data_IF_432272834882
#
_entry.id   IF_432272834882
#
_cell.length_a   1.000
_cell.length_b   1.000
_cell.length_c   1.000
_cell.angle_alpha   90.00
_cell.angle_beta   90.00
_cell.angle_gamma   90.00
#
_symmetry.space_group_name_H-M   'P 1'
#
loop_
_entity.id
_entity.type
_entity.pdbx_description
1 polymer ?
#
# COMPACT_ATOMS: atom_id res chain seq x y z
N UNK A 1 48.73 -53.97 -120.48
CA UNK A 1 48.71 -54.95 -121.47
C UNK A 1 47.79 -56.07 -120.59
N UNK A 2 46.43 -55.90 -121.86
CA UNK A 2 45.60 -57.38 -121.86
C UNK A 2 45.23 -58.21 -120.69
N UNK A 3 44.67 -59.34 -120.12
CA UNK A 3 43.42 -59.38 -120.53
C UNK A 3 42.80 -60.29 -119.50
N UNK A 4 41.57 -60.04 -118.63
CA UNK A 4 40.26 -61.14 -118.84
C UNK A 4 40.34 -62.15 -118.72
N UNK A 5 39.03 -62.79 -118.15
CA UNK A 5 38.45 -63.43 -117.70
C UNK A 5 38.38 -64.16 -116.40
N UNK A 6 36.86 -64.13 -115.46
CA UNK A 6 35.63 -64.18 -115.62
C UNK A 6 35.25 -66.34 -115.51
N UNK A 7 34.37 -66.15 -114.76
CA UNK A 7 33.70 -67.87 -114.26
C UNK A 7 33.64 -68.31 -113.72
N UNK A 8 33.46 -69.63 -112.77
CA UNK A 8 32.04 -69.94 -112.43
C UNK A 8 32.41 -70.41 -110.63
N UNK A 9 31.79 -70.49 -109.87
CA UNK A 9 30.43 -70.69 -109.55
C UNK A 9 29.79 -71.26 -108.87
N UNK A 10 30.07 -71.85 -107.62
CA UNK A 10 29.34 -72.86 -106.69
C UNK A 10 29.06 -72.40 -105.22
N UNK A 11 27.69 -72.34 -105.25
CA UNK A 11 26.77 -71.69 -103.73
C UNK A 11 26.85 -72.68 -102.58
N UNK A 12 27.03 -72.43 -101.54
CA UNK A 12 26.51 -73.47 -100.50
C UNK A 12 25.67 -71.97 -99.32
N UNK A 13 24.69 -72.42 -98.81
CA UNK A 13 24.30 -71.50 -97.72
C UNK A 13 24.48 -71.47 -96.56
N UNK A 14 24.09 -70.17 -96.21
CA UNK A 14 24.23 -69.65 -94.37
C UNK A 14 23.13 -69.32 -94.07
N UNK A 15 21.72 -69.52 -93.43
CA UNK A 15 20.62 -68.70 -93.43
C UNK A 15 21.09 -67.46 -92.36
N UNK A 16 20.61 -66.47 -92.76
CA UNK A 16 20.72 -65.16 -92.13
C UNK A 16 19.35 -65.31 -91.03
N UNK A 17 19.22 -64.96 -90.06
CA UNK A 17 18.27 -64.62 -89.00
C UNK A 17 18.31 -62.96 -88.72
N UNK A 18 17.71 -62.08 -89.07
CA UNK A 18 17.26 -60.93 -89.10
C UNK A 18 16.62 -60.78 -87.61
N UNK A 19 17.15 -60.68 -86.57
CA UNK A 19 16.59 -60.07 -85.34
C UNK A 19 16.45 -58.83 -85.18
N UNK A 20 15.58 -57.84 -85.51
CA UNK A 20 15.74 -56.15 -85.66
C UNK A 20 15.84 -56.29 -83.60
N UNK A 21 17.05 -55.72 -83.40
CA UNK A 21 16.99 -55.14 -81.55
C UNK A 21 15.88 -53.90 -81.97
N UNK A 22 14.77 -53.86 -81.32
CA UNK A 22 14.42 -52.64 -81.05
C UNK A 22 15.14 -52.47 -79.78
N UNK A 23 15.72 -51.14 -79.45
CA UNK A 23 15.94 -50.17 -78.42
C UNK A 23 14.66 -49.72 -77.84
N UNK A 24 14.55 -50.29 -76.86
CA UNK A 24 13.27 -49.68 -75.89
C UNK A 24 14.25 -48.16 -75.46
N UNK A 25 13.14 -47.16 -75.62
CA UNK A 25 13.63 -45.95 -74.78
C UNK A 25 13.33 -46.34 -73.29
N UNK A 26 14.31 -46.30 -72.34
CA UNK A 26 13.81 -46.40 -70.96
C UNK A 26 13.35 -45.20 -70.70
N UNK A 27 12.37 -45.05 -70.31
CA UNK A 27 11.54 -43.55 -69.83
C UNK A 27 11.57 -43.49 -68.08
N UNK A 28 12.95 -42.78 -67.47
CA UNK A 28 12.96 -42.61 -66.12
C UNK A 28 11.93 -42.23 -65.75
N UNK A 29 11.77 -42.95 -64.41
CA UNK A 29 10.77 -43.39 -63.46
C UNK A 29 10.87 -41.75 -62.91
N UNK A 30 9.74 -40.80 -62.16
CA UNK A 30 9.87 -39.96 -61.48
C UNK A 30 10.20 -40.33 -59.89
N UNK A 31 11.21 -39.02 -59.96
CA UNK A 31 11.92 -39.48 -58.25
C UNK A 31 10.82 -39.30 -56.90
N UNK A 32 10.94 -40.48 -56.05
CA UNK A 32 9.87 -40.16 -55.27
C UNK A 32 10.62 -39.92 -53.44
N UNK A 33 9.60 -39.31 -52.57
CA UNK A 33 10.01 -39.12 -51.52
C UNK A 33 10.92 -40.64 -50.99
N UNK A 34 10.79 -41.87 -51.30
CA UNK A 34 11.00 -43.09 -51.26
C UNK A 34 12.35 -43.14 -51.46
N UNK A 35 13.04 -42.42 -52.42
CA UNK A 35 14.15 -42.47 -53.83
C UNK A 35 14.76 -41.27 -52.79
N UNK A 36 14.27 -40.57 -52.12
CA UNK A 36 15.09 -39.37 -51.39
C UNK A 36 16.01 -39.47 -50.64
N UNK A 37 15.53 -40.73 -49.61
CA UNK A 37 15.69 -41.12 -48.43
C UNK A 37 17.18 -42.07 -48.27
N UNK A 38 17.83 -42.68 -49.97
CA UNK A 38 18.87 -43.41 -50.14
C UNK A 38 19.91 -42.91 -50.14
N UNK A 39 19.90 -41.26 -50.62
CA UNK A 39 21.41 -40.71 -50.52
C UNK A 39 20.77 -39.33 -49.37
N UNK A 40 20.01 -39.16 -49.18
CA UNK A 40 19.57 -37.67 -48.32
C UNK A 40 19.34 -38.21 -46.96
N UNK A 41 20.10 -39.33 -46.45
CA UNK A 41 19.40 -39.73 -45.02
C UNK A 41 19.23 -38.67 -44.04
N UNK A 42 20.31 -37.94 -43.78
CA UNK A 42 19.90 -37.12 -42.77
C UNK A 42 19.43 -36.09 -42.57
N UNK A 43 18.99 -35.24 -44.30
CA UNK A 43 17.98 -34.54 -44.50
C UNK A 43 16.84 -34.86 -43.83
N UNK A 44 16.18 -36.06 -44.67
CA UNK A 44 15.20 -36.80 -44.74
C UNK A 44 14.55 -36.75 -43.37
N UNK A 45 15.81 -37.30 -42.53
CA UNK A 45 15.28 -37.94 -40.56
C UNK A 45 15.41 -36.96 -40.12
N UNK A 46 15.82 -35.44 -40.26
CA UNK A 46 15.54 -34.33 -39.65
C UNK A 46 14.08 -33.89 -40.27
N UNK A 47 13.80 -34.08 -41.46
CA UNK A 47 12.21 -33.45 -41.81
C UNK A 47 11.52 -34.29 -40.72
N UNK A 48 11.68 -35.44 -41.01
CA UNK A 48 10.57 -36.65 -40.17
C UNK A 48 10.56 -36.39 -38.81
N UNK A 49 11.70 -35.87 -37.66
CA UNK A 49 11.86 -35.30 -36.36
C UNK A 49 11.41 -34.36 -35.85
N UNK A 50 10.79 -33.58 -36.08
CA UNK A 50 9.90 -32.60 -36.05
C UNK A 50 8.42 -32.80 -36.66
N UNK A 51 7.35 -32.41 -35.90
CA UNK A 51 5.97 -32.99 -36.15
C UNK A 51 5.39 -31.38 -36.33
N UNK A 52 5.73 -31.15 -38.37
CA UNK A 52 5.29 -30.10 -38.87
C UNK A 52 4.53 -30.44 -40.23
N UNK A 53 3.75 -29.47 -40.51
CA UNK A 53 3.71 -29.72 -42.33
C UNK A 53 4.44 -29.58 -43.02
N UNK A 54 5.53 -29.42 -42.84
CA UNK A 54 6.97 -29.68 -44.19
C UNK A 54 7.08 -31.16 -43.96
N UNK A 55 6.71 -31.83 -42.50
CA UNK A 55 6.32 -33.71 -42.49
C UNK A 55 5.35 -33.93 -43.08
N UNK A 56 4.47 -33.59 -42.61
CA UNK A 56 2.72 -34.26 -42.68
C UNK A 56 2.41 -33.34 -44.09
N UNK A 57 2.65 -32.70 -44.87
CA UNK A 57 1.24 -32.19 -46.12
C UNK A 57 2.70 -31.86 -47.18
N UNK A 58 3.97 -31.86 -47.33
CA UNK A 58 4.95 -31.62 -48.47
C UNK A 58 5.90 -32.55 -48.68
N UNK A 59 5.65 -33.06 -49.92
CA UNK A 59 6.66 -34.46 -50.32
C UNK A 59 8.04 -33.25 -50.98
N UNK A 60 8.97 -34.43 -50.88
CA UNK A 60 10.70 -33.76 -51.34
C UNK A 60 10.53 -32.88 -52.30
N UNK A 61 10.10 -33.12 -53.42
CA UNK A 61 9.62 -32.49 -54.73
C UNK A 61 8.71 -31.21 -54.64
N UNK A 62 8.14 -30.84 -53.29
CA UNK A 62 7.09 -29.87 -53.65
C UNK A 62 8.07 -28.61 -53.02
N UNK A 63 9.45 -29.24 -52.78
CA UNK A 63 10.00 -27.71 -52.04
C UNK A 63 11.27 -27.81 -53.02
N UNK A 64 11.87 -29.10 -53.63
CA UNK A 64 13.44 -29.20 -54.85
C UNK A 64 12.55 -29.39 -56.43
N UNK A 65 12.87 -28.26 -56.79
CA UNK A 65 11.89 -27.82 -58.19
C UNK A 65 13.12 -28.62 -59.16
N UNK A 66 14.16 -29.17 -58.55
CA UNK A 66 15.17 -30.34 -59.16
C UNK A 66 16.06 -30.83 -58.67
N UNK A 67 16.66 -31.63 -59.69
CA UNK A 67 17.71 -32.60 -58.98
C UNK A 67 19.00 -33.02 -59.86
N UNK A 68 20.00 -33.14 -58.94
CA UNK A 68 21.09 -33.23 -60.34
C UNK A 68 20.87 -34.70 -61.09
N UNK A 69 21.89 -34.66 -62.16
CA UNK A 69 22.31 -34.22 -63.19
C UNK A 69 21.72 -32.99 -63.93
N UNK A 70 20.25 -33.10 -63.62
CA UNK A 70 19.05 -32.70 -64.67
C UNK A 70 19.01 -30.83 -64.52
N UNK A 71 19.21 -30.60 -63.35
CA UNK A 71 18.94 -29.37 -62.56
C UNK A 71 19.63 -29.41 -60.97
N UNK A 72 19.55 -28.41 -60.87
CA UNK A 72 20.21 -27.60 -58.98
C UNK A 72 18.77 -28.11 -58.63
N UNK A 73 18.99 -28.23 -57.23
CA UNK A 73 18.26 -28.49 -55.77
C UNK A 73 18.08 -26.95 -55.96
N UNK A 74 16.80 -26.57 -56.10
CA UNK A 74 16.79 -24.76 -55.47
C UNK A 74 15.08 -24.79 -54.89
N UNK A 75 15.11 -24.54 -53.61
CA UNK A 75 13.93 -24.26 -52.67
C UNK A 75 13.49 -22.74 -53.17
N UNK A 76 12.25 -22.94 -53.42
CA UNK A 76 11.61 -21.71 -53.60
C UNK A 76 11.30 -20.84 -52.73
N UNK A 77 10.83 -19.69 -52.39
CA UNK A 77 10.71 -18.89 -51.45
C UNK A 77 9.46 -18.89 -50.91
N UNK A 78 10.22 -18.77 -49.45
CA UNK A 78 9.11 -19.62 -48.37
C UNK A 78 7.45 -19.24 -48.92
N UNK A 79 7.53 -17.45 -49.49
CA UNK A 79 6.30 -16.68 -49.33
C UNK A 79 5.05 -17.41 -50.31
N UNK A 80 5.78 -18.07 -51.25
CA UNK A 80 4.87 -19.30 -51.83
C UNK A 80 4.37 -20.04 -51.16
N UNK A 81 4.08 -20.34 -49.58
CA UNK A 81 3.27 -21.05 -48.99
C UNK A 81 3.22 -20.07 -48.24
N UNK A 82 3.75 -19.10 -47.62
CA UNK A 82 3.74 -18.26 -46.02
C UNK A 82 3.54 -16.77 -46.52
N UNK A 83 2.03 -16.62 -46.76
CA UNK A 83 1.38 -15.50 -47.14
C UNK A 83 1.95 -14.37 -46.19
N UNK A 84 2.51 -13.18 -46.38
CA UNK A 84 2.47 -11.79 -45.48
C UNK A 84 1.06 -11.22 -44.83
N UNK A 85 -0.12 -11.93 -45.89
CA UNK A 85 -1.27 -10.86 -45.17
C UNK A 85 -1.84 -12.37 -43.81
N UNK A 86 -1.45 -13.84 -43.94
CA UNK A 86 -1.46 -14.53 -42.83
C UNK A 86 -1.19 -14.25 -41.77
N UNK A 87 -0.08 -13.35 -41.72
CA UNK A 87 1.33 -13.45 -40.47
C UNK A 87 1.93 -12.65 -40.78
N UNK A 88 2.10 -11.18 -40.15
CA UNK A 88 3.16 -10.14 -40.13
C UNK A 88 4.92 -10.86 -39.96
N UNK A 89 4.75 -11.92 -39.76
CA UNK A 89 6.38 -12.68 -39.36
C UNK A 89 6.69 -13.15 -40.46
N UNK A 90 5.71 -13.63 -41.55
CA UNK A 90 6.21 -13.88 -42.91
C UNK A 90 6.70 -13.19 -43.33
N UNK A 91 6.42 -11.67 -43.28
CA UNK A 91 7.04 -10.30 -44.23
C UNK A 91 8.99 -10.11 -43.79
N UNK A 92 9.16 -11.17 -42.63
CA UNK A 92 10.27 -10.65 -42.48
C UNK A 92 11.45 -11.25 -43.17
N UNK A 93 12.60 -10.42 -43.62
CA UNK A 93 13.60 -11.22 -44.20
C UNK A 93 14.80 -11.99 -43.62
N UNK A 94 15.22 -12.81 -44.88
CA UNK A 94 16.58 -14.01 -44.13
C UNK A 94 15.77 -15.18 -43.28
N UNK A 95 14.64 -15.93 -43.47
CA UNK A 95 13.92 -16.77 -42.98
C UNK A 95 15.05 -17.95 -42.72
N UNK A 96 16.01 -18.27 -43.44
CA UNK A 96 16.75 -19.39 -42.96
C UNK A 96 17.97 -19.28 -42.34
N UNK A 97 18.16 -17.88 -41.50
CA UNK A 97 18.60 -17.29 -40.69
C UNK A 97 18.34 -18.43 -39.17
N UNK A 98 17.22 -18.07 -38.89
CA UNK A 98 16.49 -19.06 -37.77
C UNK A 98 15.88 -20.19 -37.83
N UNK A 99 15.17 -20.20 -39.48
CA UNK A 99 15.00 -21.45 -39.93
C UNK A 99 15.54 -22.15 -40.86
N UNK A 100 15.60 -23.55 -40.02
CA UNK A 100 15.90 -24.91 -41.23
C UNK A 100 15.00 -25.30 -42.04
N UNK A 101 14.96 -24.97 -43.52
CA UNK A 101 13.64 -25.56 -44.40
C UNK A 101 13.78 -27.24 -43.66
N UNK A 102 14.62 -27.91 -43.65
CA UNK A 102 14.35 -29.04 -42.85
C UNK A 102 14.07 -29.13 -41.71
N UNK A 103 14.05 -28.31 -40.57
CA UNK A 103 13.59 -28.14 -39.50
C UNK A 103 12.93 -26.63 -39.13
N UNK A 104 12.25 -26.19 -39.40
CA UNK A 104 11.51 -25.27 -39.42
C UNK A 104 10.90 -24.59 -37.96
N UNK A 105 10.65 -25.67 -36.75
CA UNK A 105 10.26 -25.24 -35.45
C UNK A 105 11.54 -24.87 -34.60
N UNK A 106 11.61 -23.29 -34.72
CA UNK A 106 12.42 -22.93 -33.76
C UNK A 106 12.14 -23.34 -32.06
N UNK A 107 12.77 -23.78 -31.35
CA UNK A 107 12.76 -23.94 -29.85
C UNK A 107 13.12 -23.16 -28.63
N UNK A 108 14.51 -23.28 -29.55
CA UNK A 108 15.49 -22.80 -29.08
C UNK A 108 15.97 -20.92 -29.50
N UNK A 109 15.70 -20.53 -28.45
CA UNK A 109 15.84 -18.68 -28.76
C UNK A 109 17.31 -18.50 -28.55
N UNK A 110 18.06 -19.25 -27.29
CA UNK A 110 19.60 -18.62 -27.08
C UNK A 110 20.60 -18.48 -28.25
N UNK A 111 20.03 -19.12 -29.19
CA UNK A 111 21.89 -18.94 -30.48
C UNK A 111 20.76 -17.85 -31.43
N UNK A 112 19.63 -17.20 -31.25
CA UNK A 112 19.01 -16.33 -32.03
C UNK A 112 19.85 -14.76 -31.32
N UNK A 113 20.42 -14.07 -31.92
CA UNK A 113 21.22 -12.56 -32.13
C UNK A 113 20.08 -11.79 -33.01
N UNK A 114 19.72 -10.62 -32.16
CA UNK A 114 18.91 -9.37 -32.40
C UNK A 114 17.33 -10.27 -33.12
N UNK A 115 16.65 -11.02 -31.99
CA UNK A 115 15.39 -11.04 -32.53
C UNK A 115 14.32 -10.81 -32.14
N UNK A 116 14.60 -9.22 -31.37
CA UNK A 116 13.66 -8.40 -30.93
C UNK A 116 12.71 -8.07 -32.52
N UNK A 117 13.30 -7.54 -32.78
CA UNK A 117 12.29 -7.10 -34.39
C UNK A 117 11.59 -8.37 -35.09
N UNK A 118 11.66 -9.60 -34.95
CA UNK A 118 10.84 -10.41 -35.68
C UNK A 118 9.57 -10.88 -34.27
N UNK A 119 10.16 -10.73 -32.62
CA UNK A 119 9.37 -11.19 -31.76
C UNK A 119 8.03 -10.59 -31.60
N UNK A 120 8.23 -8.49 -31.87
CA UNK A 120 7.57 -8.02 -31.73
C UNK A 120 5.99 -7.86 -32.90
N UNK A 121 6.47 -8.92 -34.50
CA UNK A 121 5.78 -8.97 -35.26
C UNK A 121 4.45 -9.58 -35.17
N UNK A 122 4.92 -10.49 -33.97
CA UNK A 122 3.35 -11.11 -33.17
C UNK A 122 2.66 -10.21 -32.06
N UNK A 123 3.86 -9.97 -31.02
CA UNK A 123 3.56 -9.30 -29.58
C UNK A 123 3.78 -7.81 -30.24
N UNK A 124 2.80 -7.24 -30.56
CA UNK A 124 2.86 -5.94 -31.12
C UNK A 124 2.31 -4.80 -29.81
N UNK A 125 1.49 -5.52 -28.71
CA UNK A 125 1.52 -5.23 -27.07
C UNK A 125 2.33 -5.55 -26.37
N UNK A 126 3.19 -6.24 -26.67
CA UNK A 126 4.76 -5.83 -25.80
C UNK A 126 5.46 -5.08 -26.11
N UNK A 127 5.56 -4.95 -27.28
CA UNK A 127 6.41 -3.12 -28.02
C UNK A 127 5.14 -2.36 -28.11
N UNK A 128 4.22 -2.17 -27.69
CA UNK A 128 3.37 -1.05 -27.25
C UNK A 128 4.04 -0.52 -25.76
N UNK A 129 3.89 -1.61 -24.88
CA UNK A 129 3.73 -1.49 -23.48
C UNK A 129 5.64 -1.12 -23.45
N UNK A 130 6.36 -1.74 -24.11
CA UNK A 130 7.65 -1.24 -23.80
C UNK A 130 8.47 0.20 -24.10
N UNK A 131 7.64 0.29 -25.57
CA UNK A 131 7.73 1.83 -25.77
C UNK A 131 6.68 3.27 -25.02
N UNK A 132 5.56 2.88 -24.68
CA UNK A 132 4.52 3.56 -23.38
C UNK A 132 5.83 4.11 -22.28
N UNK A 133 6.45 3.02 -22.15
CA UNK A 133 7.37 3.25 -20.62
C UNK A 133 8.28 2.47 -21.03
N UNK A 134 9.58 3.17 -21.23
CA UNK A 134 11.09 2.45 -21.93
C UNK A 134 11.99 2.39 -20.43
N UNK A 135 12.20 1.30 -20.43
CA UNK A 135 12.60 0.89 -19.77
C UNK A 135 14.46 -0.08 -20.05
N UNK A 136 15.46 -0.32 -18.98
CA UNK A 136 17.08 -0.61 -19.36
C UNK A 136 15.95 -2.05 -20.32
N UNK A 137 15.48 -2.31 -19.93
CA UNK A 137 14.74 -4.10 -20.68
C UNK A 137 14.31 -3.36 -21.66
N UNK A 138 13.88 -2.72 -22.11
CA UNK A 138 13.76 -2.13 -23.48
C UNK A 138 14.83 -2.11 -24.83
N UNK A 139 15.80 -1.99 -24.18
CA UNK A 139 17.03 -2.35 -24.79
C UNK A 139 17.45 -3.40 -25.12
N UNK A 140 17.19 -4.19 -24.26
CA UNK A 140 17.72 -5.79 -24.01
C UNK A 140 16.56 -6.26 -25.40
N UNK A 141 17.39 -7.27 -26.39
CA UNK A 141 16.67 -9.00 -27.30
C UNK A 141 15.70 -9.05 -25.98
N UNK A 142 14.86 -9.85 -26.93
CA UNK A 142 13.63 -11.20 -26.18
C UNK A 142 14.09 -11.93 -25.39
N UNK A 143 15.42 -11.91 -26.15
CA UNK A 143 16.24 -13.52 -26.23
C UNK A 143 17.03 -13.73 -24.67
N UNK A 144 17.45 -12.01 -24.64
CA UNK A 144 18.24 -12.04 -23.28
C UNK A 144 17.44 -12.27 -21.52
N UNK A 145 15.85 -12.94 -21.99
CA UNK A 145 15.27 -13.24 -20.61
C UNK A 145 14.17 -14.51 -21.24
N UNK A 146 13.73 -14.75 -22.41
CA UNK A 146 12.93 -15.77 -23.49
C UNK A 146 13.87 -16.62 -24.06
N UNK A 147 13.85 -18.02 -23.84
CA UNK A 147 14.54 -18.62 -24.22
C UNK A 147 14.37 -19.73 -24.76
N UNK A 148 12.86 -19.82 -25.29
CA UNK A 148 12.06 -20.83 -25.93
C UNK A 148 10.30 -19.99 -26.51
N UNK A 149 10.05 -21.02 -27.58
CA UNK A 149 9.14 -20.74 -28.54
C UNK A 149 7.70 -21.94 -27.77
N UNK A 150 6.79 -21.23 -27.25
CA UNK A 150 5.88 -22.26 -26.55
C UNK A 150 4.78 -22.05 -25.88
N UNK A 151 3.90 -22.74 -25.62
CA UNK A 151 2.43 -22.61 -24.85
C UNK A 151 2.96 -22.90 -23.08
N UNK A 152 4.04 -23.40 -22.47
CA UNK A 152 4.44 -23.95 -21.66
C UNK A 152 4.36 -22.22 -20.72
N UNK A 153 3.79 -22.24 -19.49
CA UNK A 153 3.94 -21.09 -18.62
C UNK A 153 5.62 -20.96 -18.03
N UNK A 154 6.09 -19.92 -18.47
CA UNK A 154 7.08 -19.45 -17.25
C UNK A 154 8.28 -19.89 -18.22
N UNK A 155 8.97 -19.77 -18.93
CA UNK A 155 10.05 -20.10 -19.33
C UNK A 155 11.00 -18.64 -19.77
N UNK A 156 10.89 -17.80 -18.69
CA UNK A 156 11.69 -16.59 -19.13
C UNK A 156 13.06 -16.71 -17.49
N UNK A 157 13.51 -16.33 -17.47
CA UNK A 157 14.53 -15.78 -16.20
C UNK A 157 13.57 -15.20 -15.44
N UNK A 158 14.12 -15.89 -14.20
CA UNK A 158 14.29 -15.14 -12.25
C UNK A 158 14.41 -13.81 -12.44
N UNK A 159 13.49 -13.12 -12.11
CA UNK A 159 13.76 -11.45 -11.92
C UNK A 159 14.99 -11.64 -10.64
N UNK A 160 15.76 -12.64 -9.98
CA UNK A 160 16.34 -12.68 -9.24
C UNK A 160 18.02 -13.23 -9.34
N UNK A 161 17.89 -13.31 -10.75
CA UNK A 161 18.95 -14.01 -11.58
C UNK A 161 20.13 -12.73 -11.61
N UNK A 162 19.20 -11.71 -11.86
CA UNK A 162 20.02 -10.27 -12.26
C UNK A 162 19.42 -9.06 -11.53
N UNK A 163 18.31 -8.94 -10.50
CA UNK A 163 18.07 -8.07 -9.23
C UNK A 163 17.90 -8.45 -7.93
N UNK A 164 18.83 -7.23 -7.24
CA UNK A 164 18.53 -8.03 -5.36
C UNK A 164 17.09 -7.62 -5.23
N UNK A 165 16.83 -8.65 -4.45
CA UNK A 165 15.33 -8.19 -3.83
C UNK A 165 15.24 -7.39 -2.71
N UNK A 166 14.17 -6.43 -2.50
CA UNK A 166 14.09 -5.21 -1.80
C UNK A 166 13.75 -6.01 -0.21
N UNK A 167 13.50 -7.22 -0.18
CA UNK A 167 13.55 -8.10 1.27
C UNK A 167 14.03 -9.30 0.68
N UNK A 168 14.93 -10.08 1.89
CA UNK A 168 15.22 -11.58 1.54
C UNK A 168 13.91 -12.62 1.16
N UNK A 169 12.66 -12.65 1.88
CA UNK A 169 11.48 -13.42 1.45
C UNK A 169 10.76 -13.07 0.10
N UNK A 170 11.07 -11.77 -0.37
CA UNK A 170 10.27 -11.82 -1.87
C UNK A 170 10.61 -12.73 -2.67
N UNK A 171 9.77 -13.68 -3.23
CA UNK A 171 9.35 -14.25 -4.26
C UNK A 171 9.01 -13.78 -5.95
N UNK A 172 9.34 -14.36 -6.81
CA UNK A 172 8.98 -13.73 -8.20
C UNK A 172 7.53 -13.26 -8.12
N UNK A 173 6.44 -14.34 -7.59
CA UNK A 173 5.20 -13.56 -6.88
C UNK A 173 4.78 -12.68 -6.66
N UNK A 174 5.58 -12.36 -5.90
CA UNK A 174 5.68 -11.01 -5.00
C UNK A 174 6.20 -9.53 -5.65
N UNK A 175 6.85 -9.53 -6.80
CA UNK A 175 7.34 -9.15 -8.00
C UNK A 175 6.78 -8.64 -8.64
N UNK A 176 5.80 -9.49 -9.00
CA UNK A 176 4.96 -9.18 -9.99
C UNK A 176 3.69 -8.83 -9.55
N UNK A 177 3.33 -7.97 -8.47
CA UNK A 177 2.61 -7.54 -8.02
C UNK A 177 2.68 -6.12 -7.97
N UNK A 178 3.92 -5.24 -8.26
CA UNK A 178 4.35 -4.09 -8.24
C UNK A 178 4.88 -4.12 -9.41
N UNK A 179 5.52 -4.72 -9.68
CA UNK A 179 6.49 -4.41 -11.34
C UNK A 179 6.02 -5.68 -12.46
N UNK A 180 5.72 -4.96 -13.67
CA UNK A 180 5.38 -5.92 -15.11
C UNK A 180 6.67 -5.83 -15.75
N UNK A 181 6.64 -7.18 -15.71
CA UNK A 181 8.10 -7.56 -16.41
C UNK A 181 8.18 -6.64 -18.13
N UNK A 182 7.61 -5.93 -18.56
CA UNK A 182 7.73 -5.31 -20.04
C UNK A 182 7.61 -4.17 -19.43
N UNK A 183 7.06 -3.57 -18.49
CA UNK A 183 7.04 -1.97 -18.11
C UNK A 183 7.64 -2.06 -16.33
N UNK A 184 8.81 -2.49 -16.21
CA UNK A 184 9.13 -2.54 -14.69
C UNK A 184 9.47 -1.23 -13.85
N UNK A 185 9.30 -0.07 -14.54
CA UNK A 185 9.12 1.48 -14.06
C UNK A 185 7.55 2.00 -13.98
N UNK A 186 7.20 0.69 -14.10
CA UNK A 186 5.65 1.09 -14.02
C UNK A 186 4.85 0.25 -12.64
N UNK A 187 4.75 1.00 -11.60
CA UNK A 187 4.11 0.59 -10.20
C UNK A 187 2.85 0.33 -10.22
N UNK A 188 2.72 -0.70 -10.45
CA UNK A 188 0.73 -0.96 -10.62
C UNK A 188 -0.13 -1.70 -9.43
N UNK A 189 -0.68 -1.55 -8.78
CA UNK A 189 -1.29 -2.68 -8.01
C UNK A 189 -2.37 -2.86 -8.21
N UNK A 190 -3.33 -3.98 -8.80
CA UNK A 190 -4.36 -4.03 -9.07
C UNK A 190 -5.27 -5.35 -7.98
N UNK A 191 -4.48 -5.28 -6.89
CA UNK A 191 -4.63 -6.59 -5.74
C UNK A 191 -4.33 -5.73 -4.09
N UNK A 192 -4.95 -6.21 -3.17
CA UNK A 192 -4.60 -5.89 -1.81
C UNK A 192 -3.48 -6.18 -1.62
N UNK A 193 -2.30 -5.64 -1.64
CA UNK A 193 -0.48 -5.43 -1.09
C UNK A 193 -0.79 -5.52 0.67
N UNK A 194 -0.62 -6.60 0.87
CA UNK A 194 -0.05 -6.68 2.17
C UNK A 194 0.65 -5.61 2.95
N UNK A 195 0.35 -4.99 3.61
CA UNK A 195 1.82 -4.11 4.69
C UNK A 195 3.30 -4.41 4.66
N UNK A 196 3.04 -5.56 4.95
CA UNK A 196 4.52 -5.69 4.67
C UNK A 196 5.87 -5.86 3.52
N UNK A 197 4.33 -5.76 2.79
CA UNK A 197 5.64 -5.79 1.30
C UNK A 197 6.03 -4.22 1.30
N UNK A 198 5.15 -3.29 1.37
CA UNK A 198 5.27 -1.95 1.40
C UNK A 198 6.31 -1.75 2.64
N UNK A 199 6.39 -2.62 3.46
CA UNK A 199 7.65 -2.14 4.44
C UNK A 199 8.76 -2.44 3.76
N UNK A 200 9.40 -3.20 2.63
CA UNK A 200 10.35 -3.35 2.26
C UNK A 200 11.15 -2.12 1.63
N UNK A 201 10.38 -1.46 1.22
CA UNK A 201 10.77 0.07 1.28
C UNK A 201 10.30 1.43 2.19
N UNK A 202 9.45 1.24 3.15
CA UNK A 202 8.78 1.79 3.72
C UNK A 202 9.06 1.44 5.53
N UNK A 203 9.92 0.45 5.80
CA UNK A 203 9.71 0.20 7.03
C UNK A 203 9.69 0.90 8.19
N UNK A 204 9.88 1.77 8.31
CA UNK A 204 9.96 2.91 9.24
C UNK A 204 8.56 3.00 9.42
N UNK A 205 7.98 3.39 8.52
CA UNK A 205 6.36 4.14 8.28
C UNK A 205 5.65 2.73 8.47
N UNK A 206 6.07 1.30 7.96
CA UNK A 206 4.50 0.10 8.12
C UNK A 206 5.19 -0.05 10.24
N UNK A 207 6.63 -0.12 10.37
CA UNK A 207 6.59 -0.32 12.13
C UNK A 207 5.36 0.67 12.48
N UNK A 208 5.41 2.17 12.40
CA UNK A 208 4.78 2.58 13.07
C UNK A 208 3.52 2.71 12.47
N UNK A 209 2.75 2.18 11.55
CA UNK A 209 1.62 1.93 11.28
C UNK A 209 0.89 0.86 12.44
N UNK A 210 1.83 -0.07 11.71
CA UNK A 210 1.32 -1.24 12.71
C UNK A 210 1.15 -1.42 14.10
N UNK A 211 2.34 -0.43 14.54
CA UNK A 211 1.87 -0.27 16.33
C UNK A 211 0.97 1.13 16.54
N UNK A 212 0.43 1.99 16.04
CA UNK A 212 -0.10 3.55 16.26
C UNK A 212 -0.99 3.59 15.15
N UNK A 213 -1.24 2.79 14.31
CA UNK A 213 -2.25 3.51 13.05
C UNK A 213 -3.77 3.13 13.52
N UNK A 214 -3.73 2.81 14.53
CA UNK A 214 -5.17 2.80 15.57
C UNK A 214 -6.77 2.15 14.53
N UNK A 215 -7.51 2.90 14.13
CA UNK A 215 -8.94 2.31 13.00
C UNK A 215 -8.23 2.50 11.79
N UNK A 216 -7.29 3.09 11.21
CA UNK A 216 -6.98 3.08 10.26
C UNK A 216 -5.68 1.65 9.58
N UNK A 217 -5.57 1.08 10.73
CA UNK A 217 -4.71 -0.20 11.24
C UNK A 217 -5.72 -1.67 10.71
N UNK A 218 -6.59 -1.75 11.46
CA UNK A 218 -7.59 -2.15 11.32
C UNK A 218 -8.49 -2.33 10.07
N UNK A 219 -8.83 -0.70 9.44
CA UNK A 219 -10.11 -1.28 8.58
C UNK A 219 -9.45 -0.79 6.98
N UNK A 220 -7.83 -0.66 6.62
CA UNK A 220 -7.59 0.23 5.78
C UNK A 220 -6.24 -0.89 5.77
N UNK A 221 -6.09 -0.83 4.42
CA UNK A 221 -4.68 -1.42 3.48
C UNK A 221 -3.93 -0.05 3.01
N UNK A 222 -2.49 -0.52 2.77
CA UNK A 222 -1.83 1.15 2.41
C UNK A 222 -2.52 1.43 1.02
N UNK A 223 -2.64 0.43 0.24
CA UNK A 223 -3.51 0.97 -1.39
C UNK A 223 -4.35 1.44 -1.27
N UNK A 224 -5.59 1.42 0.21
CA UNK A 224 -6.78 2.11 0.16
C UNK A 224 -6.73 3.83 0.45
N UNK A 225 -5.65 3.99 0.95
CA UNK A 225 -4.78 5.46 1.18
C UNK A 225 -4.09 6.03 -0.35
N UNK A 226 -3.23 4.58 -0.45
CA UNK A 226 -2.11 5.00 -1.36
C UNK A 226 -2.35 4.33 -2.89
N UNK A 227 -3.46 5.12 -3.44
CA UNK A 227 -3.66 4.89 -4.47
C UNK A 227 -3.10 5.23 -6.17
N UNK A 228 -1.72 5.57 -5.81
CA UNK A 228 -0.79 5.63 -6.55
C UNK A 228 0.46 6.12 -6.06
N UNK A 229 1.74 5.61 -7.28
CA UNK A 229 3.21 5.35 -6.45
C UNK A 229 3.68 6.72 -7.73
N UNK A 230 4.52 6.88 -6.98
CA UNK A 230 5.76 7.83 -8.23
C UNK A 230 6.15 6.49 -9.46
N UNK A 231 5.71 7.14 -11.03
CA UNK A 231 5.47 8.66 -11.03
C UNK A 231 4.42 9.36 -10.48
N UNK A 232 3.21 9.16 -10.18
CA UNK A 232 2.29 9.52 -10.14
C UNK A 232 1.83 10.66 -9.17
N UNK A 233 1.74 11.90 -8.76
CA UNK A 233 1.98 13.06 -7.65
C UNK A 233 0.12 12.83 -7.60
N UNK A 234 -0.50 13.13 -8.09
CA UNK A 234 -1.81 13.67 -7.95
C UNK A 234 -2.93 12.59 -7.26
N UNK A 235 -3.62 12.67 -6.80
CA UNK A 235 -4.53 12.11 -5.93
C UNK A 235 -4.05 10.58 -4.97
N UNK A 236 -2.74 11.02 -4.85
CA UNK A 236 -2.36 9.79 -4.26
C UNK A 236 -3.18 9.27 -3.26
N UNK A 237 -3.54 10.61 -2.41
CA UNK A 237 -4.07 10.30 -1.17
C UNK A 237 -5.91 10.69 -1.14
N UNK A 238 -6.85 9.87 -1.14
CA UNK A 238 -8.20 10.70 -1.09
C UNK A 238 -8.11 11.97 0.34
N UNK A 239 -9.33 12.75 -0.07
CA UNK A 239 -9.32 13.74 0.94
C UNK A 239 -10.03 12.74 2.06
N UNK A 240 -9.78 13.44 3.37
CA UNK A 240 -9.83 12.69 4.65
C UNK A 240 -11.96 12.97 4.90
N UNK A 241 -12.50 13.70 4.39
CA UNK A 241 -14.17 13.20 4.53
C UNK A 241 -14.33 12.10 3.09
N UNK A 242 -13.63 11.57 3.11
CA UNK A 242 -14.29 10.45 2.05
C UNK A 242 -14.94 9.30 2.95
N UNK A 243 -14.09 9.82 4.73
CA UNK A 243 -14.14 8.65 5.60
C UNK A 243 -14.56 9.32 6.84
N UNK A 244 -14.21 10.22 6.98
CA UNK A 244 -14.73 11.07 7.60
C UNK A 244 -16.03 12.24 7.68
N UNK A 245 -17.12 11.94 7.99
CA UNK A 245 -18.17 12.68 7.10
C UNK A 245 -18.32 14.12 8.45
N UNK A 246 -18.05 14.84 8.18
CA UNK A 246 -18.13 16.21 8.60
C UNK A 246 -19.83 16.30 8.83
N UNK A 247 -20.99 15.78 8.54
CA UNK A 247 -22.13 15.73 9.29
C UNK A 247 -22.11 15.07 10.86
N UNK A 248 -21.20 13.74 10.74
CA UNK A 248 -21.05 13.21 12.44
C UNK A 248 -20.72 13.64 13.34
N UNK A 249 -19.57 14.76 13.07
CA UNK A 249 -19.02 15.70 14.47
C UNK A 249 -18.37 16.82 13.60
N UNK A 250 -18.45 17.88 14.39
CA UNK A 250 -17.96 19.18 14.51
C UNK A 250 -16.62 19.11 14.06
N UNK A 251 -15.66 18.21 14.87
CA UNK A 251 -14.15 17.83 14.23
C UNK A 251 -14.27 17.61 12.90
N UNK A 252 -15.30 16.84 12.03
CA UNK A 252 -14.63 16.67 11.59
C UNK A 252 -14.74 17.86 9.95
N UNK A 253 -15.71 18.62 10.28
CA UNK A 253 -15.83 19.36 9.33
C UNK A 253 -14.82 20.88 9.70
N UNK A 254 -13.28 20.38 10.44
CA UNK A 254 -12.42 20.93 10.42
C UNK A 254 -11.17 20.90 9.04
N UNK A 255 -10.42 22.17 8.85
CA UNK A 255 -9.56 22.00 7.64
C UNK A 255 -8.42 22.10 8.49
N UNK A 256 -7.26 21.01 7.68
CA UNK A 256 -5.59 20.84 8.03
C UNK A 256 -5.45 19.89 8.53
N UNK A 257 -6.32 18.81 8.35
CA UNK A 257 -6.05 17.19 9.39
C UNK A 257 -4.71 17.06 9.44
N UNK A 258 -4.10 16.67 8.36
CA UNK A 258 -2.10 16.33 8.88
C UNK A 258 -2.12 17.56 9.62
N UNK A 259 -2.27 18.54 9.62
CA UNK A 259 -1.38 19.58 10.38
C UNK A 259 -1.00 19.00 12.37
N UNK A 260 -2.09 17.90 12.66
CA UNK A 260 -2.18 17.37 13.72
C UNK A 260 -2.22 16.27 13.83
N UNK A 261 -3.04 15.27 12.67
CA UNK A 261 -3.21 13.91 12.75
C UNK A 261 -2.04 13.45 11.65
N UNK A 262 -1.04 12.49 12.29
CA UNK A 262 -0.47 12.20 11.08
C UNK A 262 -1.21 10.19 10.76
N UNK A 263 -1.70 10.20 9.66
CA UNK A 263 -2.33 9.49 8.91
C UNK A 263 -1.64 8.09 9.17
N UNK A 264 -0.40 7.82 9.50
CA UNK A 264 0.31 6.83 10.12
C UNK A 264 0.12 6.51 11.87
N UNK A 265 0.13 7.15 12.17
CA UNK A 265 -0.29 7.05 13.84
C UNK A 265 -0.92 8.43 14.29
N UNK A 266 -2.45 8.29 13.95
CA UNK A 266 -3.49 9.25 14.21
C UNK A 266 -4.18 10.40 15.22
N UNK A 267 -4.25 9.08 16.56
CA UNK A 267 -4.17 9.31 17.77
C UNK A 267 -3.15 9.68 18.51
N UNK A 268 -1.51 10.10 18.04
CA UNK A 268 -0.70 10.42 18.71
C UNK A 268 -0.32 11.73 18.14
N UNK A 269 -0.64 12.71 19.04
CA UNK A 269 -0.88 14.46 18.66
C UNK A 269 -0.09 14.89 19.88
N UNK A 270 0.56 15.75 19.48
CA UNK A 270 1.63 16.95 20.39
C UNK A 270 0.96 18.38 20.01
N UNK A 271 -0.06 19.03 21.23
CA UNK A 271 -0.06 20.18 20.85
C UNK A 271 1.29 21.16 21.30
N UNK A 272 1.78 20.96 22.07
CA UNK A 272 2.57 21.84 22.13
C UNK A 272 3.31 22.79 21.20
N UNK A 273 3.53 22.61 19.78
CA UNK A 273 3.93 23.43 18.84
C UNK A 273 3.15 23.61 17.79
N UNK A 274 1.32 23.60 18.34
CA UNK A 274 -0.01 24.15 17.27
C UNK A 274 0.22 25.49 18.11
N UNK A 275 -0.10 26.61 17.42
CA UNK A 275 -0.30 27.67 17.77
C UNK A 275 -1.62 27.81 17.97
N UNK A 276 -2.97 27.27 17.68
CA UNK A 276 -4.22 27.77 18.33
C UNK A 276 -4.68 26.06 17.95
N UNK A 277 -5.52 25.87 18.82
CA UNK A 277 -6.07 24.70 19.15
C UNK A 277 -7.74 24.77 19.80
N UNK A 278 -7.95 26.38 20.49
CA UNK A 278 -9.06 26.13 21.07
C UNK A 278 -10.31 25.90 20.28
N UNK A 279 -10.39 26.50 18.92
CA UNK A 279 -11.18 25.66 17.97
C UNK A 279 -11.51 24.81 17.93
N UNK A 280 -10.72 23.44 18.06
CA UNK A 280 -10.38 22.23 17.27
C UNK A 280 -10.61 21.35 19.06
N UNK A 281 -10.57 22.31 20.32
CA UNK A 281 -10.80 21.43 21.43
C UNK A 281 -12.68 21.98 21.98
N UNK A 282 -12.94 23.18 21.24
CA UNK A 282 -14.42 23.11 21.00
C UNK A 282 -15.38 22.67 20.65
N UNK A 283 -15.02 22.41 19.47
CA UNK A 283 -15.52 20.87 18.66
C UNK A 283 -16.25 19.51 19.30
N UNK A 284 -15.39 19.28 20.30
CA UNK A 284 -15.44 18.24 21.17
C UNK A 284 -16.35 18.91 22.57
N UNK A 285 -15.63 19.61 22.92
CA UNK A 285 -15.85 20.02 24.60
C UNK A 285 -16.27 21.77 24.34
N UNK A 286 -17.95 21.55 23.70
CA UNK A 286 -18.36 23.06 23.56
C UNK A 286 -19.16 23.72 25.46
N UNK A 287 -19.09 23.11 26.40
CA UNK A 287 -19.55 23.18 27.56
C UNK A 287 -18.59 23.83 27.99
N UNK A 288 -16.94 23.50 27.82
CA UNK A 288 -16.06 23.94 28.90
C UNK A 288 -15.70 25.79 28.08
N UNK A 289 -15.98 25.72 26.79
CA UNK A 289 -15.85 27.24 26.26
C UNK A 289 -17.39 28.19 26.68
N UNK A 290 -18.23 27.46 26.76
CA UNK A 290 -19.42 28.03 27.86
C UNK A 290 -19.02 28.38 29.44
N UNK A 291 -18.73 27.81 29.83
CA UNK A 291 -18.20 27.76 31.26
C UNK A 291 -16.76 28.84 31.20
N UNK A 292 -16.30 28.59 30.45
CA UNK A 292 -14.90 29.97 30.78
C UNK A 292 -15.37 31.35 30.13
N UNK A 293 -16.05 31.38 29.22
CA UNK A 293 -17.07 32.40 28.88
C UNK A 293 -17.53 33.58 29.83
N UNK A 294 -18.65 32.20 30.36
CA UNK A 294 -19.71 32.66 31.79
C UNK A 294 -18.89 33.14 33.01
N UNK A 295 -17.45 32.42 33.26
CA UNK A 295 -16.72 32.76 34.15
C UNK A 295 -15.17 33.33 33.98
N UNK A 296 -14.81 34.50 33.30
CA UNK A 296 -13.64 34.65 32.55
C UNK A 296 -12.63 34.68 33.68
N UNK A 297 -11.90 34.35 33.37
CA UNK A 297 -10.23 34.38 34.46
C UNK A 297 -9.09 34.53 33.48
N UNK A 298 -7.93 34.89 34.02
CA UNK A 298 -6.67 35.30 33.14
C UNK A 298 -6.38 34.02 32.37
N UNK A 299 -7.13 32.55 32.77
CA UNK A 299 -6.63 31.26 31.79
C UNK A 299 -7.85 31.25 30.71
N UNK A 300 -8.99 32.18 30.87
CA UNK A 300 -9.40 31.97 29.49
C UNK A 300 -8.97 33.17 27.96
N UNK A 301 -8.10 33.70 28.10
CA UNK A 301 -7.14 34.27 27.62
C UNK A 301 -6.56 33.73 26.61
N UNK A 302 -6.22 32.30 27.27
CA UNK A 302 -4.81 31.53 27.24
C UNK A 302 -5.55 30.59 26.11
N UNK A 303 -4.54 29.48 25.14
CA UNK A 303 -4.78 28.80 24.44
C UNK A 303 -5.09 27.33 25.44
N UNK A 304 -5.63 26.10 25.17
CA UNK A 304 -6.16 25.10 25.40
C UNK A 304 -5.24 23.86 25.83
N UNK A 305 -3.90 24.32 24.97
CA UNK A 305 -2.56 23.75 24.81
C UNK A 305 -1.63 24.45 26.12
N UNK A 306 -1.78 25.33 26.37
CA UNK A 306 -0.84 25.95 27.94
C UNK A 306 -1.08 24.94 28.64
N UNK A 307 -1.97 24.11 28.67
CA UNK A 307 -2.41 23.38 30.32
C UNK A 307 -2.60 21.71 29.45
N UNK A 308 -2.94 21.85 28.17
CA UNK A 308 -3.69 20.54 27.38
C UNK A 308 -2.12 20.35 26.52
N UNK A 309 -1.19 19.47 27.02
CA UNK A 309 0.05 19.42 25.93
C UNK A 309 -0.25 18.48 25.43
N UNK A 310 -0.94 17.57 25.69
CA UNK A 310 -1.33 15.87 25.32
C UNK A 310 -2.52 15.86 25.03
N UNK A 311 -3.12 15.11 23.87
CA UNK A 311 -4.84 15.22 23.66
C UNK A 311 -5.32 14.32 25.22
N UNK A 312 -5.97 14.34 25.84
CA UNK A 312 -6.81 13.60 26.81
C UNK A 312 -5.54 13.69 28.38
N UNK A 313 -4.53 14.33 28.57
CA UNK A 313 -4.25 14.85 29.54
C UNK A 313 -4.01 16.30 30.31
N UNK A 314 -3.27 16.48 31.15
CA UNK A 314 -3.67 17.88 31.81
C UNK A 314 -2.40 18.54 32.54
N UNK A 315 -1.66 19.29 32.55
CA UNK A 315 -0.81 20.48 33.92
C UNK A 315 -1.29 19.78 34.75
N UNK A 316 -0.75 19.95 36.51
CA UNK A 316 -1.04 19.87 37.19
C UNK A 316 -0.71 21.42 37.28
N UNK A 317 -2.36 21.87 38.56
CA UNK A 317 -2.54 23.38 38.72
C UNK A 317 -0.64 23.60 39.38
N UNK A 318 -0.34 22.98 40.51
CA UNK A 318 0.89 23.51 40.87
C UNK A 318 2.29 23.33 40.16
N UNK A 319 2.08 22.96 38.75
CA UNK A 319 3.38 23.37 38.05
C UNK A 319 3.24 25.04 37.10
N UNK A 320 2.58 25.78 38.02
CA UNK A 320 2.31 27.04 37.66
C UNK A 320 1.83 28.01 38.98
N UNK A 321 1.24 27.11 40.07
CA UNK A 321 0.71 28.02 40.93
C UNK A 321 1.16 27.08 42.53
N UNK A 322 1.97 27.54 43.35
CA UNK A 322 1.92 27.76 44.53
C UNK A 322 0.32 27.37 45.08
N UNK A 323 0.77 26.11 45.79
CA UNK A 323 -0.51 25.65 47.11
C UNK A 323 -0.42 27.14 47.98
N UNK A 324 -1.63 27.33 48.75
CA UNK A 324 -2.05 27.91 49.78
C UNK A 324 -1.46 27.51 50.97
N UNK A 325 -0.72 26.17 50.77
CA UNK A 325 0.00 25.50 52.36
C UNK A 325 0.82 24.52 51.44
N UNK A 326 2.37 24.43 52.19
CA UNK A 326 3.50 23.67 51.41
C UNK A 326 2.74 22.12 50.98
N UNK A 327 2.00 21.53 51.69
CA UNK A 327 1.60 20.52 51.94
C UNK A 327 0.26 19.73 50.69
N UNK A 328 0.16 20.68 50.13
CA UNK A 328 -1.34 20.38 49.19
C UNK A 328 -0.81 19.80 48.50
N UNK A 329 -1.68 19.35 47.53
CA UNK A 329 -1.93 18.53 46.36
C UNK A 329 -2.69 19.01 44.96
N UNK A 330 -2.56 18.45 44.23
CA UNK A 330 -3.58 18.87 42.74
C UNK A 330 -4.89 18.39 43.60
N UNK A 331 -5.21 17.25 44.42
CA UNK A 331 -6.49 16.87 44.57
C UNK A 331 -7.13 17.65 45.75
N UNK A 332 -6.07 18.21 46.36
CA UNK A 332 -6.80 19.54 47.27
C UNK A 332 -7.13 20.72 46.76
N UNK A 333 -6.64 20.79 45.36
CA UNK A 333 -7.21 22.25 44.80
C UNK A 333 -8.65 22.10 44.57
N UNK A 334 -8.82 20.95 43.82
CA UNK A 334 -10.19 20.42 43.20
C UNK A 334 -11.33 20.38 44.28
N UNK A 335 -11.09 20.56 45.59
CA UNK A 335 -12.43 20.53 46.52
C UNK A 335 -12.88 21.70 46.34
N UNK A 336 -12.08 22.97 46.08
CA UNK A 336 -12.82 24.37 46.16
C UNK A 336 -12.63 25.13 44.77
N UNK A 337 -11.77 24.86 44.14
CA UNK A 337 -11.20 25.59 42.86
C UNK A 337 -11.79 24.04 41.72
N UNK A 338 -12.62 24.51 40.61
CA UNK A 338 -12.91 24.07 39.51
C UNK A 338 -12.04 24.00 38.21
N UNK A 339 -11.49 23.25 37.90
CA UNK A 339 -11.06 23.20 36.30
C UNK A 339 -11.20 24.04 34.97
N UNK A 340 -10.83 24.67 34.35
CA UNK A 340 -11.58 25.71 33.20
C UNK A 340 -12.13 27.26 34.07
N UNK A 341 -12.65 27.27 35.66
CA UNK A 341 -13.28 28.87 36.14
C UNK A 341 -13.12 28.12 37.68
N UNK A 342 -12.17 28.45 37.87
CA UNK A 342 -11.47 28.09 39.65
C UNK A 342 -12.17 29.47 40.51
N UNK A 343 -12.74 30.10 39.69
CA UNK A 343 -13.50 31.61 40.89
C UNK A 343 -14.67 31.50 40.28
N UNK A 344 -15.65 31.92 40.94
CA UNK A 344 -15.45 31.75 42.76
C UNK A 344 -15.52 30.45 43.18
N UNK A 345 -14.43 29.96 43.80
CA UNK A 345 -14.81 28.77 44.74
C UNK A 345 -16.09 28.21 45.18
N UNK A 346 -15.99 26.79 44.88
CA UNK A 346 -17.39 26.07 45.32
C UNK A 346 -17.10 24.75 46.12
N UNK A 347 -17.40 24.83 47.41
CA UNK A 347 -16.79 23.53 48.07
C UNK A 347 -17.51 21.95 47.84
N UNK A 348 -16.20 21.15 48.16
CA UNK A 348 -16.91 20.05 47.54
C UNK A 348 -17.78 19.25 49.51
N UNK A 349 -18.36 18.35 49.02
CA UNK A 349 -19.17 17.90 50.33
C UNK A 349 -18.64 17.79 51.77
N UNK A 350 -17.15 17.26 51.74
CA UNK A 350 -16.21 17.00 52.56
C UNK A 350 -15.01 17.50 52.44
N UNK A 351 -14.70 18.81 53.00
CA UNK A 351 -12.95 19.72 52.99
C UNK A 351 -12.37 19.15 54.53
N UNK A 352 -11.21 19.19 54.23
CA UNK A 352 -10.41 18.94 55.66
C UNK A 352 -10.21 20.41 56.42
N UNK A 353 -10.84 20.67 57.51
CA UNK A 353 -10.53 22.32 57.98
C UNK A 353 -9.45 22.43 58.00
N UNK A 354 -8.27 21.59 58.06
CA UNK A 354 -6.86 22.40 58.03
C UNK A 354 -6.86 22.65 56.58
N UNK A 355 -7.19 22.71 55.37
CA UNK A 355 -6.96 23.33 54.43
C UNK A 355 -7.70 24.64 54.26
N UNK A 356 -8.85 24.81 55.04
CA UNK A 356 -9.54 26.52 55.62
C UNK A 356 -8.94 27.00 55.88
N UNK A 357 -7.73 26.36 57.62
CA UNK A 357 -7.22 26.92 58.19
C UNK A 357 -5.56 27.82 57.28
N UNK A 358 -5.22 27.54 56.31
CA UNK A 358 -4.02 28.08 55.11
C UNK A 358 -4.67 29.38 54.88
N UNK A 359 -5.71 29.85 55.09
CA UNK A 359 -6.14 31.08 55.08
C UNK A 359 -6.99 31.19 56.23
N UNK A 360 -7.73 31.03 56.75
CA UNK A 360 -8.17 31.00 58.04
C UNK A 360 -7.60 30.93 59.42
N UNK A 361 -6.43 30.79 59.74
CA UNK A 361 -5.53 30.02 60.55
C UNK A 361 -6.31 30.43 62.05
N UNK A 362 -6.59 31.77 62.10
CA UNK A 362 -7.37 32.24 63.63
C UNK A 362 -8.68 31.55 63.79
N UNK A 363 -9.63 31.60 63.14
CA UNK A 363 -11.20 30.61 63.25
C UNK A 363 -10.83 29.17 62.92
N UNK A 364 -9.44 28.07 62.47
CA UNK A 364 -9.23 26.94 62.69
C UNK A 364 -9.00 26.68 63.74
N UNK A 365 -7.81 27.69 64.58
CA UNK A 365 -7.37 27.43 65.99
C UNK A 365 -8.71 27.44 66.81
N UNK A 366 -9.32 28.42 66.68
CA UNK A 366 -10.57 28.63 67.76
C UNK A 366 -11.63 27.50 67.53
N UNK A 367 -11.47 27.23 66.24
CA UNK A 367 -13.16 25.94 66.23
C UNK A 367 -12.14 24.71 66.95
N UNK A 368 -11.00 24.47 66.35
CA UNK A 368 -10.14 23.15 66.57
C UNK A 368 -9.69 22.85 67.80
N UNK A 369 -8.82 23.65 68.45
CA UNK A 369 -7.97 23.69 68.95
C UNK A 369 -8.88 24.40 70.70
N UNK A 370 -9.49 25.95 70.43
CA UNK A 370 -9.61 26.63 71.60
C UNK A 370 -11.27 26.14 72.06
N UNK A 371 -11.97 25.94 71.10
CA UNK A 371 -13.80 25.42 71.42
C UNK A 371 -14.01 23.87 71.69
N UNK A 372 -13.91 24.07 72.97
CA UNK A 372 -14.82 22.41 73.88
C UNK A 372 -16.13 22.22 73.63
N UNK A 373 -16.96 23.20 72.93
CA UNK A 373 -18.33 22.47 72.67
C UNK A 373 -18.67 21.61 70.95
N UNK A 374 -19.75 20.92 71.14
CA UNK A 374 -20.17 20.39 70.23
C UNK A 374 -19.83 20.87 68.65
N UNK A 375 -19.60 22.22 68.58
CA UNK A 375 -18.81 22.44 67.17
C UNK A 375 -17.70 22.41 66.71
N UNK A 376 -16.12 22.01 68.09
CA UNK A 376 -15.56 22.05 67.58
C UNK A 376 -14.81 20.76 66.62
N UNK A 377 -16.58 19.73 66.72
CA UNK A 377 -16.03 17.91 66.14
C UNK A 377 -16.83 18.56 64.44
N UNK A 378 -17.25 19.96 64.22
CA UNK A 378 -17.89 19.98 62.93
C UNK A 378 -16.93 20.48 61.96
N UNK A 379 -16.81 20.36 60.77
CA UNK A 379 -16.08 20.36 59.33
C UNK A 379 -16.48 22.17 58.80
N UNK A 380 -15.51 22.68 58.48
CA UNK A 380 -15.91 23.99 58.43
C UNK A 380 -17.20 24.00 57.22
N UNK A 381 -17.35 23.19 56.14
CA UNK A 381 -18.39 23.04 55.52
C UNK A 381 -19.89 22.41 55.96
N UNK A 382 -20.11 22.25 56.94
CA UNK A 382 -20.95 22.00 57.57
C UNK A 382 -21.76 23.38 57.64
N UNK A 383 -20.92 24.24 58.29
CA UNK A 383 -21.75 25.42 57.88
C UNK A 383 -21.87 26.50 56.86
N UNK A 384 -20.61 26.30 56.75
CA UNK A 384 -20.11 27.22 55.18
C UNK A 384 -20.77 25.99 53.61
N UNK A 385 -21.78 26.10 53.48
CA UNK A 385 -21.79 25.59 52.46
C UNK A 385 -22.00 25.66 51.20
N UNK A 386 -21.43 25.09 49.92
CA UNK A 386 -21.99 25.33 48.73
C UNK A 386 -20.68 25.88 48.26
N UNK A 387 -20.60 27.60 48.98
CA UNK A 387 -20.06 28.60 48.11
C UNK A 387 -19.13 29.13 49.53
N UNK A 388 -18.30 29.65 49.28
CA UNK A 388 -16.93 30.63 50.31
C UNK A 388 -18.23 31.72 50.53
N UNK A 389 -17.98 32.27 51.80
CA UNK A 389 -18.74 33.32 52.77
C UNK A 389 -20.03 33.23 52.88
N UNK A 390 -20.84 32.17 52.64
CA UNK A 390 -22.15 31.26 52.99
C UNK A 390 -22.07 31.05 54.47
N UNK A 391 -22.93 31.75 55.58
CA UNK A 391 -23.31 31.76 57.03
C UNK A 391 -24.66 31.05 57.30
N UNK A 392 -24.69 30.00 57.81
CA UNK A 392 -25.70 29.20 58.08
C UNK A 392 -26.44 30.10 59.47
N UNK A 393 -27.82 30.49 59.42
CA UNK A 393 -28.40 30.79 60.90
C UNK A 393 -28.53 29.63 62.05
N UNK A 394 -28.11 30.01 62.75
CA UNK A 394 -28.35 29.46 63.77
C UNK A 394 -29.97 28.60 64.38
N UNK A 395 -30.74 29.20 64.40
CA UNK A 395 -32.05 28.71 64.08
C UNK A 395 -32.13 27.61 62.64
N UNK A 396 -31.25 27.36 61.76
CA UNK A 396 -31.36 26.09 61.04
C UNK A 396 -31.08 25.13 61.51
N UNK A 397 -30.45 24.88 62.40
CA UNK A 397 -29.87 23.57 63.07
C UNK A 397 -30.39 23.76 65.09
N UNK A 398 -30.39 24.59 65.57
CA UNK A 398 -31.33 24.93 66.91
C UNK A 398 -32.28 25.27 66.82
N UNK A 399 -33.17 25.49 65.90
CA UNK A 399 -34.79 26.16 65.98
C UNK A 399 -34.55 27.15 67.32
N UNK A 400 -35.61 26.95 67.84
CA UNK A 400 -36.40 28.43 68.65
C UNK A 400 -35.71 27.93 70.21
N UNK A 401 -34.76 27.27 70.83
CA UNK A 401 -34.43 27.20 72.10
C UNK A 401 -34.98 28.02 73.29
N UNK A 402 -35.80 29.11 72.96
CA UNK A 402 -35.76 30.07 73.71
C UNK A 402 -37.83 30.69 73.52
N UNK A 403 -38.05 31.32 74.62
CA UNK A 403 -39.46 31.66 74.14
C UNK A 403 -39.40 33.16 73.19
N UNK A 404 -40.17 33.28 72.55
CA UNK A 404 -40.56 34.29 71.58
C UNK A 404 -40.15 35.72 72.12
N UNK A 405 -40.05 36.13 73.44
CA UNK A 405 -39.96 37.58 73.53
C UNK A 405 -38.39 37.42 73.75
N UNK A 406 -37.64 36.61 74.27
CA UNK A 406 -35.72 36.82 74.05
C UNK A 406 -35.55 36.72 72.79
N UNK A 407 -36.11 36.17 72.15
CA UNK A 407 -35.41 36.23 70.48
C UNK A 407 -35.98 37.73 69.72
N UNK A 408 -37.00 38.20 70.14
CA UNK A 408 -37.76 39.66 69.70
C UNK A 408 -36.82 40.57 70.31
N UNK A 409 -36.31 40.80 71.89
CA UNK A 409 -35.54 41.80 72.21
C UNK A 409 -33.88 41.61 72.00
N UNK A 410 -33.18 40.09 71.78
CA UNK A 410 -32.30 39.73 71.62
C UNK A 410 -32.32 39.19 70.49
N UNK A 411 -32.32 39.92 69.29
CA UNK A 411 -32.06 38.78 67.62
C UNK A 411 -31.04 38.55 67.33
N UNK A 412 -29.89 38.84 68.00
CA UNK A 412 -28.34 38.72 67.62
C UNK A 412 -27.64 37.55 68.87
N UNK A 413 -27.82 36.27 68.66
CA UNK A 413 -27.22 34.90 69.13
C UNK A 413 -25.84 35.22 69.98
N UNK A 414 -24.90 35.89 69.30
CA UNK A 414 -23.24 35.94 69.50
C UNK A 414 -23.30 36.63 70.98
N UNK A 415 -24.41 37.22 70.92
CA UNK A 415 -23.90 38.40 72.50
C UNK A 415 -24.24 37.88 73.40
N UNK A 416 -25.12 36.48 73.81
CA UNK A 416 -25.06 35.79 74.64
C UNK A 416 -24.02 34.74 74.41
N UNK A 417 -24.14 33.78 73.61
CA UNK A 417 -23.39 32.42 73.08
C UNK A 417 -21.93 32.48 72.47
N UNK A 418 -21.46 33.99 72.07
CA UNK A 418 -20.39 34.51 71.38
C UNK A 418 -20.04 33.39 70.21
N UNK A 419 -18.96 33.76 69.26
CA UNK A 419 -19.07 32.86 68.01
C UNK A 419 -19.11 31.77 68.09
N UNK A 420 -19.73 31.45 66.74
CA UNK A 420 -19.87 29.64 66.77
C UNK A 420 -18.47 29.26 66.73
N UNK A 421 -17.51 29.37 66.08
CA UNK A 421 -15.96 28.90 66.81
C UNK A 421 -15.66 28.84 67.89
N UNK A 422 -16.20 29.91 68.77
CA UNK A 422 -15.54 30.43 69.89
C UNK A 422 -16.97 30.40 71.06
N UNK A 423 -17.83 29.30 71.21
CA UNK A 423 -18.83 29.48 72.00
C UNK A 423 -18.87 29.31 73.32
N UNK A 424 -19.52 30.26 74.13
CA UNK A 424 -18.76 30.39 75.93
C UNK A 424 -19.86 29.63 76.23
N UNK A 425 -19.71 28.67 77.41
CA UNK A 425 -20.03 27.54 78.17
C UNK A 425 -20.91 28.39 79.03
#
# INVERSE_FOLDING_TARGET
MKRFGIHIGLCCLILLWSGTLAMAEVKPLPLTGADCIKCHFDEVKTVHSQDSAHKNELACLDCHEGHPPKGKAVIPKCSRCHDPADNPHFATPGCTRCHNPHAPIVTDFDSLGDAKPVCITCHTDISKQMQEIPSAHSEQDCTACHHQHGLAKGQSDTCTDCHEKHAPELTRKDCLRCHRPHQPNRYIWDSEIPPALCGACHGDIAQTFAKNGAAHRENLACTDCHQAHPPRKENVIPSCSQCHDPAEKKHFAMKNCTGCHNPHEPKKIDFSEVKSVRPVCLSCHPQIGRDMKKHPSAHAGQECNKCHRIHGRHLSCLDCHEGHDASMKYNDCLKCHRPHYPMPPTFAKKVAPRLCGACHEAEYKALKSDNKSKHGKLQCVYCHTSRHKVIRKCRTCHGEPHDAPLHRNFPDCHKCHGNPHHLKK
#
